data_IF_534976921344
#
_entry.id   IF_534976921344
#
_cell.length_a   1.000
_cell.length_b   1.000
_cell.length_c   1.000
_cell.angle_alpha   90.00
_cell.angle_beta   90.00
_cell.angle_gamma   90.00
#
_symmetry.space_group_name_H-M   'P 1'
#
loop_
_entity.id
_entity.type
_entity.pdbx_description
1 polymer ?
#
# COMPACT_ATOMS: atom_id res chain seq x y z
N UNK A 1 11.97 -13.61 2.76
CA UNK A 1 11.07 -13.09 2.46
C UNK A 1 9.44 -13.12 2.58
N UNK A 2 8.62 -12.70 2.53
CA UNK A 2 7.08 -12.90 3.40
C UNK A 2 6.05 -12.18 2.52
N UNK A 3 5.18 -12.57 1.86
CA UNK A 3 3.96 -12.20 1.35
C UNK A 3 3.25 -11.68 2.30
N UNK A 4 2.76 -10.25 1.98
CA UNK A 4 2.33 -9.26 2.55
C UNK A 4 0.89 -9.09 1.69
N UNK A 5 -0.46 -10.01 2.59
CA UNK A 5 -1.98 -9.01 2.09
C UNK A 5 -2.16 -7.81 2.75
N UNK A 6 -2.18 -6.55 1.64
CA UNK A 6 -2.67 -5.29 2.14
C UNK A 6 -3.52 -4.19 1.44
N UNK A 7 -4.25 -3.52 2.15
CA UNK A 7 -5.38 -2.76 1.23
C UNK A 7 -4.86 -1.41 0.93
N UNK A 8 -5.02 -0.80 -0.18
CA UNK A 8 -4.64 1.23 -0.01
C UNK A 8 -6.50 1.52 -0.51
N UNK A 9 -5.87 2.35 0.47
CA UNK A 9 -7.04 3.50 0.53
C UNK A 9 -6.86 4.53 -0.64
N UNK A 10 -7.69 5.51 -1.93
CA UNK A 10 -7.79 6.36 -2.26
C UNK A 10 -9.07 7.28 -2.14
N UNK A 11 -8.85 8.39 -2.13
CA UNK A 11 -10.26 8.91 -1.99
C UNK A 11 -10.03 9.46 -3.45
N UNK A 12 -11.78 9.25 -3.75
CA UNK A 12 -12.75 9.75 -4.73
C UNK A 12 -12.31 11.63 -4.67
N UNK A 13 -12.47 11.76 -6.28
CA UNK A 13 -12.00 13.09 -6.41
C UNK A 13 -12.41 13.46 -7.95
N UNK A 14 -12.15 14.90 -8.18
CA UNK A 14 -12.52 15.44 -9.52
C UNK A 14 -11.41 14.30 -10.46
N UNK A 15 -10.63 14.10 -10.50
CA UNK A 15 -9.67 13.39 -11.28
C UNK A 15 -9.63 12.30 -10.71
N UNK A 16 -10.25 11.08 -9.74
CA UNK A 16 -10.20 9.90 -9.41
C UNK A 16 -11.73 9.03 -9.39
N UNK A 17 -12.19 8.93 -10.06
CA UNK A 17 -13.54 8.46 -10.51
C UNK A 17 -13.94 6.69 -10.45
N UNK A 18 -14.71 5.77 -10.66
CA UNK A 18 -14.84 4.73 -10.75
C UNK A 18 -14.31 4.15 -11.50
N UNK A 19 -14.29 4.65 -12.98
CA UNK A 19 -13.95 4.61 -14.12
C UNK A 19 -11.99 4.33 -13.77
N UNK A 20 -11.57 5.58 -13.37
CA UNK A 20 -10.04 5.43 -12.47
C UNK A 20 -9.35 4.16 -11.57
N UNK A 21 -10.89 4.27 -10.72
CA UNK A 21 -10.66 2.88 -9.76
C UNK A 21 -10.75 1.44 -10.73
N UNK A 22 -11.51 1.11 -11.54
CA UNK A 22 -11.51 0.29 -12.25
C UNK A 22 -10.38 0.08 -13.45
N UNK A 23 -9.64 1.14 -13.62
CA UNK A 23 -8.20 1.22 -14.68
C UNK A 23 -7.19 0.95 -14.56
N UNK A 24 -7.02 1.09 -12.99
CA UNK A 24 -6.09 0.69 -11.95
C UNK A 24 -5.90 -1.09 -11.65
N UNK A 25 -6.86 -1.62 -11.66
CA UNK A 25 -6.78 -3.22 -11.94
C UNK A 25 -5.94 -3.76 -13.10
N UNK A 26 -6.03 -2.79 -14.02
CA UNK A 26 -4.98 -3.36 -15.49
C UNK A 26 -3.54 -2.50 -15.51
N UNK A 27 -3.87 -1.57 -14.53
CA UNK A 27 -2.58 -0.52 -14.86
C UNK A 27 -1.66 -0.68 -13.73
N UNK A 28 -2.15 -1.00 -12.33
CA UNK A 28 -1.63 -0.96 -11.07
C UNK A 28 -1.85 0.37 -10.55
N UNK A 29 -1.01 0.03 -9.06
CA UNK A 29 -1.15 1.40 -8.39
C UNK A 29 0.15 2.30 -8.32
N UNK A 30 0.41 3.53 -8.87
CA UNK A 30 1.59 4.25 -8.97
C UNK A 30 1.52 4.66 -7.84
N UNK A 31 3.41 4.95 -7.41
CA UNK A 31 3.43 5.88 -6.45
C UNK A 31 3.36 7.17 -7.21
N UNK A 32 3.59 8.56 -6.39
CA UNK A 32 3.07 9.77 -7.33
C UNK A 32 4.44 10.44 -7.66
N UNK A 33 5.83 9.51 -7.48
CA UNK A 33 6.83 9.66 -8.14
C UNK A 33 6.31 9.38 -9.86
N UNK A 34 6.35 8.10 -10.04
CA UNK A 34 5.87 7.34 -11.39
C UNK A 34 5.28 8.24 -12.44
N UNK A 35 4.10 8.63 -11.49
CA UNK A 35 3.02 9.69 -12.64
C UNK A 35 3.71 10.56 -12.62
N UNK A 36 4.30 11.11 -12.10
CA UNK A 36 4.89 12.63 -12.60
C UNK A 36 6.34 12.15 -13.29
N UNK A 37 7.24 11.29 -13.45
CA UNK A 37 8.10 10.34 -14.34
C UNK A 37 8.42 9.63 -15.13
N UNK A 38 6.99 8.42 -15.12
CA UNK A 38 7.05 8.13 -16.15
C UNK A 38 6.76 7.99 -17.53
N UNK A 39 6.40 9.39 -18.04
CA UNK A 39 6.09 9.79 -19.41
C UNK A 39 4.51 9.33 -19.88
N UNK A 40 4.87 8.82 -21.15
CA UNK A 40 3.78 7.95 -21.56
C UNK A 40 3.77 6.60 -21.46
N UNK A 41 5.07 5.59 -20.82
CA UNK A 41 4.97 4.20 -20.68
C UNK A 41 5.71 4.08 -19.33
N UNK A 42 5.32 3.63 -18.61
CA UNK A 42 6.10 3.20 -17.47
C UNK A 42 7.83 2.75 -16.88
N UNK A 43 8.01 2.38 -18.69
CA UNK A 43 9.35 1.77 -18.99
C UNK A 43 10.30 2.88 -19.04
N UNK A 44 9.91 4.10 -19.73
CA UNK A 44 10.51 5.27 -19.32
C UNK A 44 10.84 5.81 -17.56
N UNK A 45 10.28 5.42 -16.68
CA UNK A 45 10.52 6.13 -15.62
C UNK A 45 11.59 4.41 -14.92
N UNK A 46 11.34 3.52 -15.33
CA UNK A 46 12.27 3.19 -14.96
C UNK A 46 14.01 3.28 -14.37
N UNK A 47 14.51 4.11 -15.47
CA UNK A 47 15.65 3.82 -15.45
C UNK A 47 16.47 4.66 -13.95
N UNK A 48 15.13 6.12 -14.08
CA UNK A 48 15.30 7.16 -12.94
C UNK A 48 14.94 6.62 -11.61
N UNK A 49 13.70 5.62 -11.55
CA UNK A 49 13.35 5.15 -10.07
C UNK A 49 14.11 4.69 -9.30
N UNK A 50 15.20 3.85 -9.84
CA UNK A 50 16.11 3.64 -8.52
C UNK A 50 17.06 4.26 -7.83
N UNK A 51 17.37 6.03 -8.42
CA UNK A 51 17.80 6.75 -8.11
C UNK A 51 17.12 7.48 -6.89
N UNK A 52 15.41 7.76 -7.33
CA UNK A 52 14.59 8.08 -6.25
C UNK A 52 14.22 6.96 -5.13
N UNK A 53 14.63 5.98 -5.18
CA UNK A 53 14.57 4.86 -4.14
C UNK A 53 15.90 4.95 -3.12
N UNK A 54 15.73 5.97 -2.64
CA UNK A 54 17.01 6.15 -1.31
C UNK A 54 16.35 5.90 0.21
N UNK A 55 17.34 5.50 1.70
CA UNK A 55 16.78 5.47 2.79
C UNK A 55 16.30 6.71 3.07
N UNK A 56 16.82 8.07 2.53
CA UNK A 56 15.72 9.47 3.27
C UNK A 56 14.78 9.31 2.49
N UNK A 57 14.56 9.02 1.26
CA UNK A 57 13.17 9.01 0.14
C UNK A 57 12.25 8.28 1.45
N UNK A 58 12.41 6.95 1.91
CA UNK A 58 11.90 6.43 2.98
C UNK A 58 11.63 7.28 3.87
N UNK A 59 12.41 7.92 4.65
CA UNK A 59 12.11 8.26 5.51
C UNK A 59 11.01 9.66 5.78
N UNK A 60 11.42 10.36 4.72
CA UNK A 60 10.73 11.41 3.73
C UNK A 60 9.19 10.86 3.84
N UNK A 61 9.17 9.77 3.01
CA UNK A 61 7.86 9.15 3.23
C UNK A 61 7.23 9.12 4.23
N UNK A 62 7.63 8.64 5.39
CA UNK A 62 6.94 8.15 6.87
C UNK A 62 6.87 9.52 7.38
N UNK A 63 7.90 9.89 7.65
CA UNK A 63 7.85 11.13 8.60
C UNK A 63 7.75 12.28 8.18
N UNK A 64 7.83 12.82 6.88
CA UNK A 64 7.81 14.45 6.23
C UNK A 64 6.71 14.13 4.78
N UNK A 65 5.79 13.08 5.03
CA UNK A 65 4.77 12.71 3.80
C UNK A 65 4.29 13.92 3.11
N UNK A 66 3.85 14.98 3.93
CA UNK A 66 3.33 16.43 3.78
C UNK A 66 4.04 17.09 2.35
N UNK A 67 5.40 17.09 2.69
CA UNK A 67 6.15 17.63 1.83
C UNK A 67 6.35 16.90 0.58
N UNK A 68 6.44 15.87 0.49
CA UNK A 68 6.92 14.87 -0.63
C UNK A 68 5.42 13.66 -1.06
N UNK A 69 4.39 14.49 -0.66
CA UNK A 69 3.22 13.61 -1.08
C UNK A 69 3.20 13.61 -2.69
N UNK A 70 3.19 14.73 -3.45
CA UNK A 70 3.36 14.42 -5.05
C UNK A 70 4.84 14.08 -5.37
N UNK A 71 5.93 13.51 -4.97
CA UNK A 71 7.25 13.02 -5.63
C UNK A 71 7.66 12.07 -4.63
N UNK A 72 7.17 11.85 -3.77
CA UNK A 72 7.34 10.07 -3.14
C UNK A 72 7.47 9.05 -4.25
N UNK A 73 8.34 8.09 -3.87
CA UNK A 73 8.35 6.85 -4.96
C UNK A 73 8.25 5.85 -4.12
N UNK A 74 7.25 5.63 -3.08
CA UNK A 74 6.61 4.75 -2.20
C UNK A 74 5.07 4.91 -2.26
N UNK A 75 4.61 3.97 -2.51
CA UNK A 75 3.20 3.76 -2.18
C UNK A 75 2.79 2.90 -1.05
N UNK A 76 2.26 3.87 -0.19
CA UNK A 76 2.29 3.57 1.47
C UNK A 76 0.63 2.55 1.47
N UNK A 77 0.81 1.52 1.92
CA UNK A 77 -0.53 0.25 1.91
C UNK A 77 -0.28 -0.10 3.38
N UNK A 78 -2.26 -0.43 3.77
CA UNK A 78 -2.16 -0.84 5.17
C UNK A 78 -2.10 -2.44 5.38
N UNK A 79 -1.22 -2.63 5.92
CA UNK A 79 -1.51 -4.28 6.19
C UNK A 79 -1.86 -4.38 8.33
N UNK A 80 -2.35 -3.23 8.86
CA UNK A 80 -2.66 -3.56 9.73
C UNK A 80 -1.66 -3.65 10.85
N UNK A 81 -1.30 -3.56 12.44
CA UNK A 81 -0.66 -3.47 13.30
C UNK A 81 -1.05 -4.59 14.68
N UNK A 82 -0.16 -5.04 15.34
CA UNK A 82 -0.51 -5.36 16.81
C UNK A 82 0.07 -5.15 17.34
N UNK A 83 -0.12 -4.16 19.06
CA UNK A 83 1.01 -3.56 19.89
C UNK A 83 0.40 -4.43 20.83
N UNK A 84 1.33 -4.66 21.76
CA UNK A 84 1.33 -5.29 23.62
C UNK A 84 0.15 -3.98 24.03
N UNK A 85 -0.82 -4.63 24.92
CA UNK A 85 -1.61 -3.69 25.57
C UNK A 85 -1.36 -4.47 27.47
N UNK A 86 -0.13 -3.36 27.82
CA UNK A 86 0.38 -4.04 29.01
C UNK A 86 -0.92 -3.61 30.07
N UNK A 87 -1.67 -3.02 29.88
CA UNK A 87 -2.78 -2.45 31.07
C UNK A 87 -4.06 -3.63 31.15
N UNK A 88 -4.10 -4.34 30.21
CA UNK A 88 -5.24 -5.64 29.89
C UNK A 88 -4.87 -6.70 29.84
N UNK A 89 -3.49 -6.82 29.75
CA UNK A 89 -2.45 -8.15 29.75
C UNK A 89 -3.27 -8.88 28.16
N UNK A 90 -2.77 -8.35 27.16
CA UNK A 90 -3.19 -8.51 26.58
C UNK A 90 -2.63 -7.87 24.85
N UNK A 91 -3.39 -7.37 23.53
CA UNK A 91 -2.57 -7.05 22.54
C UNK A 91 -4.15 -5.98 21.90
N UNK A 92 -3.53 -5.23 21.19
CA UNK A 92 -4.32 -4.12 20.52
C UNK A 92 -4.29 -4.49 18.85
N UNK A 93 -5.17 -4.79 18.64
CA UNK A 93 -5.15 -4.94 17.04
C UNK A 93 -5.82 -3.97 15.98
N UNK A 94 -5.33 -3.68 14.90
CA UNK A 94 -5.58 -2.59 14.61
C UNK A 94 -5.74 -2.97 13.18
N UNK A 95 -6.85 -2.94 12.86
CA UNK A 95 -6.98 -3.56 11.32
C UNK A 95 -6.42 -3.24 10.09
N UNK A 96 -6.03 -3.46 9.27
CA UNK A 96 -5.20 -3.11 7.62
C UNK A 96 -6.73 -2.49 7.40
N UNK A 97 -7.92 -2.54 7.16
CA UNK A 97 -8.97 -2.23 7.11
C UNK A 97 -9.65 -1.18 7.49
N UNK A 98 -9.21 -0.63 8.59
CA UNK A 98 -9.70 0.87 9.13
C UNK A 98 -8.71 1.79 8.62
N UNK A 99 -7.69 1.92 9.05
CA UNK A 99 -6.84 2.55 8.17
C UNK A 99 -6.64 2.89 6.78
N UNK A 100 -7.12 1.46 5.61
CA UNK A 100 -7.40 1.51 4.50
C UNK A 100 -8.45 2.99 4.04
N UNK A 101 -9.83 2.20 5.21
CA UNK A 101 -11.16 3.01 5.06
C UNK A 101 -10.95 4.58 5.47
N UNK A 102 -9.76 4.82 6.61
CA UNK A 102 -9.98 6.10 6.92
C UNK A 102 -9.26 7.16 5.45
N UNK A 103 -7.81 6.50 5.49
CA UNK A 103 -7.52 7.00 3.93
C UNK A 103 -8.86 7.24 2.70
N UNK A 104 -8.94 5.75 2.30
CA UNK A 104 -10.49 6.36 1.06
C UNK A 104 -11.01 7.29 1.60
N UNK A 105 -11.78 7.21 2.44
CA UNK A 105 -12.67 8.59 3.12
C UNK A 105 -12.07 9.43 3.36
N UNK A 106 -10.98 9.68 3.31
CA UNK A 106 -10.31 11.07 4.37
C UNK A 106 -10.96 11.02 5.36
N UNK A 107 -11.22 10.11 6.29
CA UNK A 107 -12.10 10.48 7.96
C UNK A 107 -14.11 10.58 7.48
N UNK A 108 -14.33 9.84 6.88
CA UNK A 108 -16.13 10.45 6.32
C UNK A 108 -16.03 11.81 5.78
N UNK A 109 -15.06 12.29 5.35
CA UNK A 109 -15.07 13.55 3.98
C UNK A 109 -15.65 13.15 3.00
N UNK A 110 -15.43 12.43 2.41
CA UNK A 110 -15.64 11.97 0.73
C UNK A 110 -16.07 10.40 0.70
N UNK A 111 -16.66 10.03 -0.22
CA UNK A 111 -16.23 9.15 -0.89
C UNK A 111 -14.69 8.45 -1.22
N UNK A 112 -14.33 7.21 -1.48
CA UNK A 112 -13.41 6.66 -1.94
C UNK A 112 -13.26 4.83 -2.03
N UNK A 113 -12.19 4.64 -2.57
CA UNK A 113 -11.81 3.52 -3.42
C UNK A 113 -11.19 2.55 -1.71
N UNK A 114 -11.33 1.37 -1.72
CA UNK A 114 -10.44 -0.10 -0.73
C UNK A 114 -9.68 -0.71 -2.15
N UNK A 115 -8.53 -0.64 -2.04
CA UNK A 115 -8.15 -1.59 -2.93
C UNK A 115 -7.34 -2.64 -2.02
N UNK A 116 -7.95 -4.10 -2.68
CA UNK A 116 -7.03 -5.59 -2.11
C UNK A 116 -6.03 -5.96 -2.94
N UNK A 117 -4.47 -6.10 -2.34
CA UNK A 117 -3.26 -6.38 -2.79
C UNK A 117 -2.77 -7.01 -2.34
N UNK A 118 -1.34 -8.08 -2.84
CA UNK A 118 -0.29 -8.16 -2.47
C UNK A 118 0.71 -7.50 -2.78
N UNK A 119 2.24 -7.82 -1.91
CA UNK A 119 3.52 -7.09 -2.37
C UNK A 119 4.32 -8.18 -1.22
N UNK A 120 5.40 -8.51 -1.99
CA UNK A 120 6.59 -8.92 -1.41
C UNK A 120 7.13 -8.04 -0.63
N UNK A 121 7.32 -8.56 1.00
CA UNK A 121 8.48 -7.62 1.70
C UNK A 121 9.25 -8.19 2.66
N UNK A 122 10.54 -7.37 2.32
CA UNK A 122 12.00 -8.47 2.87
C UNK A 122 11.75 -8.19 4.60
N UNK A 123 12.74 -8.97 4.76
CA UNK A 123 12.89 -9.11 6.32
C UNK A 123 13.66 -7.75 6.82
N UNK A 124 14.56 -7.16 6.20
CA UNK A 124 15.62 -5.86 6.50
C UNK A 124 15.10 -5.12 5.03
N UNK A 125 15.26 -3.68 5.95
CA UNK A 125 15.31 -2.49 4.96
C UNK A 125 16.00 -2.84 3.60
N UNK A 126 15.31 -2.45 2.50
CA UNK A 126 16.53 -2.80 1.07
C UNK A 126 15.60 -1.30 0.04
N UNK A 127 15.84 -0.35 0.72
CA UNK A 127 14.89 0.68 -0.28
C UNK A 127 15.42 1.08 -1.97
N UNK A 128 16.50 0.01 -2.38
CA UNK A 128 16.95 0.22 -3.80
C UNK A 128 16.36 -1.06 -4.11
N UNK A 129 15.74 -2.13 -3.88
CA UNK A 129 15.06 -3.25 -4.70
C UNK A 129 13.22 -2.68 -4.53
N UNK A 130 13.26 -2.38 -6.20
CA UNK A 130 12.22 -1.66 -6.26
C UNK A 130 10.82 -2.84 -6.54
N UNK A 131 11.20 -4.31 -6.32
CA UNK A 131 10.39 -4.80 -6.32
C UNK A 131 10.19 -5.86 -5.00
N UNK A 132 10.67 -4.91 -4.04
CA UNK A 132 10.88 -5.35 -2.46
C UNK A 132 9.91 -4.36 -1.65
N UNK A 133 8.78 -4.79 -1.06
CA UNK A 133 8.53 -3.83 -0.32
C UNK A 133 9.28 -3.44 1.40
N UNK A 134 8.85 -2.60 2.10
CA UNK A 134 9.29 -2.57 3.52
C UNK A 134 8.21 -2.39 4.49
N UNK A 135 8.36 -3.08 5.48
CA UNK A 135 7.37 -3.27 6.24
C UNK A 135 7.50 -2.35 7.45
N UNK A 136 7.36 -0.77 7.60
CA UNK A 136 7.66 0.33 8.37
C UNK A 136 7.26 0.16 9.59
N UNK A 137 6.10 -0.39 9.79
CA UNK A 137 5.39 -0.58 11.22
C UNK A 137 6.41 -1.63 11.67
N UNK A 138 7.27 -2.40 11.34
CA UNK A 138 8.19 -2.99 12.11
C UNK A 138 9.29 -2.45 13.16
N UNK A 139 8.31 -2.18 14.84
CA UNK A 139 9.89 -1.21 15.53
C UNK A 139 10.83 -2.34 15.56
N UNK A 140 11.26 -3.10 15.44
CA UNK A 140 12.59 -4.00 15.49
C UNK A 140 13.80 -3.17 14.28
N UNK A 141 12.84 -2.99 12.93
CA UNK A 141 13.85 -2.84 11.88
C UNK A 141 13.67 -1.18 11.41
N UNK A 142 12.02 -0.06 12.07
CA UNK A 142 12.15 1.00 12.06
C UNK A 142 11.80 1.34 12.79
N UNK A 143 12.42 1.92 13.83
CA UNK A 143 12.03 2.29 15.47
C UNK A 143 12.06 4.29 15.11
N UNK A 144 12.70 4.55 14.14
CA UNK A 144 12.42 6.12 13.80
C UNK A 144 10.96 6.01 13.23
N UNK A 145 10.18 5.38 13.14
CA UNK A 145 8.85 5.44 12.39
C UNK A 145 7.60 5.33 13.28
N UNK A 146 8.18 5.22 14.55
CA UNK A 146 7.22 4.84 15.47
C UNK A 146 5.74 5.53 16.28
N UNK A 147 5.83 6.76 15.79
CA UNK A 147 4.90 7.62 15.60
C UNK A 147 3.37 6.83 14.19
N UNK A 148 3.98 6.19 13.37
CA UNK A 148 2.77 5.97 12.44
C UNK A 148 3.11 4.45 12.26
N UNK A 149 3.60 4.05 13.18
CA UNK A 149 3.65 2.20 13.19
C UNK A 149 1.75 1.79 13.09
N UNK A 150 0.82 2.43 14.19
CA UNK A 150 0.03 1.76 14.58
C UNK A 150 -1.24 2.05 12.66
N UNK A 151 -0.85 2.44 12.08
CA UNK A 151 -1.08 2.36 10.35
C UNK A 151 -0.41 1.37 10.04
N UNK A 152 -0.18 0.47 10.54
CA UNK A 152 -0.18 -1.08 9.62
C UNK A 152 0.93 -0.72 8.77
N UNK A 153 1.54 0.31 8.30
CA UNK A 153 2.05 0.46 7.28
C UNK A 153 3.24 -0.77 6.39
N UNK A 154 3.04 -0.95 5.09
CA UNK A 154 3.80 -1.50 4.09
C UNK A 154 4.26 -0.29 3.19
N UNK A 155 5.53 -0.23 2.87
CA UNK A 155 5.87 0.89 2.06
C UNK A 155 6.61 -0.23 0.57
N UNK A 156 5.37 -0.19 -0.26
CA UNK A 156 6.05 -0.49 -1.62
C UNK A 156 6.44 0.35 -2.44
N UNK A 157 6.96 0.20 -3.51
CA UNK A 157 7.90 0.60 -4.61
C UNK A 157 7.36 1.31 -5.35
N UNK A 158 7.28 2.21 -6.23
CA UNK A 158 7.16 2.59 -6.92
C UNK A 158 5.77 2.29 -8.05
N UNK A 159 5.53 1.22 -7.52
CA UNK A 159 4.30 0.77 -8.49
C UNK A 159 3.81 -0.89 -7.77
N UNK A 160 2.67 -0.79 -7.37
CA UNK A 160 1.52 -2.07 -7.22
C UNK A 160 1.14 -2.94 -8.25
N UNK A 161 1.54 -3.74 -9.01
CA UNK A 161 1.41 -4.10 -10.38
C UNK A 161 0.03 -4.48 -10.49
N UNK A 162 -1.11 -4.25 -11.25
CA UNK A 162 -2.71 -4.42 -11.94
C UNK A 162 -2.69 -5.82 -11.39
N UNK A 163 -1.61 -6.87 -11.73
CA UNK A 163 -2.08 -8.54 -11.23
C UNK A 163 -1.81 -8.75 -9.62
N UNK A 164 -1.43 -8.00 -9.25
CA UNK A 164 -1.26 -8.17 -7.38
C UNK A 164 -2.46 -7.34 -7.00
N UNK A 165 -3.22 -6.88 -7.31
CA UNK A 165 -4.60 -6.12 -7.09
C UNK A 165 -5.54 -7.48 -7.50
N UNK A 166 -6.40 -7.79 -6.52
CA UNK A 166 -7.76 -8.63 -6.28
C UNK A 166 -9.20 -7.57 -6.86
N UNK A 167 -8.74 -6.58 -6.13
CA UNK A 167 -10.17 -6.22 -6.29
C UNK A 167 -10.63 -4.65 -5.74
N UNK A 168 -11.03 -4.01 -5.98
CA UNK A 168 -11.54 -2.72 -5.48
C UNK A 168 -12.75 -2.64 -5.34
N UNK A 169 -13.51 -1.83 -3.46
CA UNK A 169 -14.61 -1.22 -3.25
C UNK A 169 -14.89 0.23 -3.41
N UNK A 170 -16.20 0.46 -3.61
CA UNK A 170 -16.12 1.96 -3.37
C UNK A 170 -17.05 1.96 -1.68
N UNK A 171 -16.80 2.76 -0.86
CA UNK A 171 -17.20 3.50 0.15
C UNK A 171 -18.04 5.18 0.36
N UNK A 172 -18.75 5.24 0.70
CA UNK A 172 -19.45 6.85 0.93
C UNK A 172 -18.86 7.23 2.36
N UNK A 173 -18.78 8.71 2.18
CA UNK A 173 -18.56 9.20 3.13
C UNK A 173 -19.36 9.33 4.68
N UNK A 174 -20.21 7.79 4.62
CA UNK A 174 -20.54 7.14 5.81
C UNK A 174 -19.94 6.32 6.26
N UNK A 175 -19.20 5.82 5.48
CA UNK A 175 -18.38 4.50 5.80
C UNK A 175 -19.04 3.43 5.54
N UNK A 176 -19.88 3.50 4.45
CA UNK A 176 -20.76 2.25 3.99
C UNK A 176 -20.07 1.98 2.97
N UNK A 177 -20.54 0.75 2.41
CA UNK A 177 -20.42 0.14 0.92
C UNK A 177 -21.21 0.97 0.40
N UNK A 178 -21.16 1.22 -1.12
CA UNK A 178 -22.13 1.96 -2.17
C UNK A 178 -22.99 0.64 -2.37
N UNK A 179 -22.38 -0.47 -2.68
CA UNK A 179 -22.95 -1.39 -4.05
C UNK A 179 -21.73 -1.57 -5.37
N UNK A 180 -21.36 -0.74 -5.52
CA UNK A 180 -20.22 -0.86 -6.52
C UNK A 180 -18.42 -1.55 -5.94
N UNK A 181 -18.46 -2.19 -6.64
CA UNK A 181 -17.12 -3.18 -6.64
C UNK A 181 -16.77 -3.98 -7.97
N UNK A 182 -15.44 -4.11 -8.08
CA UNK A 182 -15.06 -4.48 -9.55
C UNK A 182 -13.54 -6.05 -9.14
N UNK A 183 -13.78 -6.56 -9.52
CA UNK A 183 -12.89 -7.61 -9.16
C UNK A 183 -11.81 -7.68 -10.66
N UNK A 184 -10.63 -8.26 -10.21
CA UNK A 184 -9.34 -8.07 -11.17
C UNK A 184 -9.08 -9.26 -11.75
N UNK A 185 -10.00 -9.36 -13.14
CA UNK A 185 -10.04 -11.20 -13.92
C UNK A 185 -8.15 -11.56 -13.89
N UNK A 186 -7.13 -10.53 -14.08
CA UNK A 186 -6.35 -10.81 -14.22
C UNK A 186 -4.98 -11.10 -13.29
N UNK A 187 -6.00 -11.16 -11.67
CA UNK A 187 -5.09 -11.31 -10.73
C UNK A 187 -4.33 -12.55 -10.90
N UNK A 188 -3.19 -12.74 -10.19
CA UNK A 188 -2.62 -13.91 -9.64
C UNK A 188 -2.37 -14.26 -8.36
N UNK A 189 -2.70 -15.03 -8.08
CA UNK A 189 -2.97 -15.59 -6.36
C UNK A 189 -1.52 -15.63 -6.50
N UNK A 190 -1.11 -15.25 -4.80
CA UNK A 190 0.21 -15.21 -4.17
C UNK A 190 0.73 -16.77 -3.94
N UNK A 191 -0.05 -17.70 -3.75
CA UNK A 191 0.04 -18.99 -4.00
C UNK A 191 0.70 -19.33 -5.15
N UNK A 192 0.90 -19.08 -6.28
CA UNK A 192 1.14 -19.28 -7.36
C UNK A 192 2.81 -18.62 -7.91
N UNK A 193 3.71 -18.12 -7.00
CA UNK A 193 4.52 -17.27 -6.54
C UNK A 193 5.33 -17.73 -5.48
N UNK A 194 4.67 -18.83 -4.51
CA UNK A 194 4.82 -19.13 -3.07
C UNK A 194 5.59 -20.77 -2.91
N UNK A 195 6.22 -21.15 -2.86
CA UNK A 195 6.58 -22.62 -2.49
C UNK A 195 6.44 -22.91 -1.20
N UNK A 196 5.18 -22.70 -0.67
CA UNK A 196 4.89 -22.78 0.56
C UNK A 196 4.26 -24.13 0.57
N UNK A 197 5.59 -25.05 0.12
CA UNK A 197 4.85 -26.55 0.66
C UNK A 197 4.55 -26.91 2.19
N UNK A 198 3.13 -26.72 2.85
CA UNK A 198 2.78 -27.19 4.06
C UNK A 198 3.75 -28.70 4.31
N UNK A 199 5.08 -28.10 5.24
CA UNK A 199 5.62 -29.09 5.82
C UNK A 199 5.13 -29.56 6.87
N UNK A 200 3.99 -31.14 6.43
CA UNK A 200 3.41 -31.91 7.12
C UNK A 200 4.20 -32.39 9.00
N UNK A 201 3.67 -31.61 9.58
CA UNK A 201 4.88 -32.08 10.64
C UNK A 201 3.88 -33.46 11.18
#
# INVERSE_FOLDING_TARGET
MYIQWCLKGIPESSQFSDAEAENILSTGILSSWMRNNSGDTLADGIPSAHDALTPLALDDHVNNYSMVQNDTPYVSLSAGAVTPDPGAGGVHIRPAWRTALDFATQGGRTNGFVFRCWTIVSPKPCPGLSNISDEVRDLNLFRQFWLFHDEGEIAAKLLVPGRQIEWVIKYDENLHQTGWRERNMDFIDPANISNLVEAVA
#
